data_IF_498547417490
#
_entry.id   IF_498547417490
#
_cell.length_a   1.000
_cell.length_b   1.000
_cell.length_c   1.000
_cell.angle_alpha   90.00
_cell.angle_beta   90.00
_cell.angle_gamma   90.00
#
_symmetry.space_group_name_H-M   'P 1'
#
loop_
_entity.id
_entity.type
_entity.pdbx_description
1 polymer ?
#
# COMPACT_ATOMS: atom_id res chain seq x y z
N UNK A 1 15.69 14.44 21.73
CA UNK A 1 17.16 14.16 21.88
C UNK A 1 17.70 14.49 20.12
N UNK A 2 18.13 15.08 19.21
CA UNK A 2 18.51 15.34 17.82
C UNK A 2 18.26 13.64 16.94
N UNK A 3 17.94 13.35 15.84
CA UNK A 3 18.66 12.88 14.99
C UNK A 3 20.30 12.59 14.59
N UNK A 4 20.69 11.86 14.97
CA UNK A 4 22.44 11.62 14.73
C UNK A 4 22.88 10.97 13.65
N UNK A 5 22.34 10.23 13.10
CA UNK A 5 22.42 9.42 11.96
C UNK A 5 20.83 8.71 11.37
N UNK A 6 21.26 8.02 9.79
CA UNK A 6 20.35 7.88 9.43
C UNK A 6 20.59 6.67 8.96
N UNK A 7 19.92 5.14 8.85
CA UNK A 7 20.49 4.12 8.63
C UNK A 7 19.95 3.97 7.85
N UNK A 8 20.00 3.29 6.51
CA UNK A 8 19.32 2.75 5.23
C UNK A 8 19.27 0.80 5.05
N UNK A 9 18.79 0.00 4.68
CA UNK A 9 18.21 -0.94 4.65
C UNK A 9 17.18 -1.53 3.23
N UNK A 10 18.00 -2.87 2.88
CA UNK A 10 17.40 -3.46 1.15
C UNK A 10 16.88 -4.79 1.90
N UNK A 11 15.55 -4.50 1.75
CA UNK A 11 14.69 -5.49 1.74
C UNK A 11 14.30 -6.40 0.60
N UNK A 12 15.13 -6.10 -0.71
CA UNK A 12 15.19 -7.02 -1.70
C UNK A 12 13.76 -7.14 -2.66
N UNK A 13 13.29 -7.43 -3.42
CA UNK A 13 12.00 -7.52 -4.38
C UNK A 13 10.76 -7.65 -3.91
N UNK A 14 9.91 -6.66 -4.22
CA UNK A 14 8.38 -6.55 -4.12
C UNK A 14 7.93 -5.98 -4.67
N UNK A 15 6.90 -6.51 -5.59
CA UNK A 15 5.57 -5.87 -5.92
C UNK A 15 4.46 -5.12 -5.15
N UNK A 16 4.51 -3.77 -5.79
CA UNK A 16 3.41 -3.03 -5.60
C UNK A 16 2.63 -2.79 -7.08
N UNK A 17 1.20 -3.27 -6.40
CA UNK A 17 -0.09 -4.00 -7.13
C UNK A 17 1.25 -5.01 -8.73
N UNK A 18 0.90 -4.69 -9.65
CA UNK A 18 1.94 -5.41 -10.50
C UNK A 18 3.02 -4.73 -11.23
N UNK A 19 3.88 -3.74 -10.58
CA UNK A 19 5.06 -4.27 -10.89
C UNK A 19 5.83 -4.66 -10.10
N UNK A 20 7.14 -4.77 -10.39
CA UNK A 20 8.27 -5.90 -9.60
C UNK A 20 9.15 -4.25 -9.11
N UNK A 21 9.63 -4.53 -8.17
CA UNK A 21 10.50 -3.11 -7.58
C UNK A 21 11.39 -3.95 -6.53
N UNK A 22 12.08 -3.27 -5.81
CA UNK A 22 12.74 -3.74 -4.51
C UNK A 22 12.43 -2.12 -3.48
N UNK A 23 12.30 -2.97 -2.07
CA UNK A 23 11.70 -2.23 -1.01
C UNK A 23 12.99 -2.04 -0.41
N UNK A 24 12.98 -0.71 0.21
CA UNK A 24 14.26 -0.03 0.96
C UNK A 24 13.42 0.29 1.96
N UNK A 25 14.47 0.91 3.22
CA UNK A 25 13.63 1.29 4.68
C UNK A 25 15.02 2.61 4.92
N UNK A 26 14.32 3.67 5.56
CA UNK A 26 15.59 4.67 6.15
C UNK A 26 14.74 4.33 7.41
N UNK A 27 16.08 4.62 8.37
CA UNK A 27 15.38 4.21 10.09
C UNK A 27 16.57 5.44 10.31
N UNK A 28 16.21 6.59 11.24
CA UNK A 28 16.46 7.89 11.58
C UNK A 28 17.04 6.97 13.33
N UNK A 29 18.28 7.44 13.75
CA UNK A 29 18.83 7.12 15.41
C UNK A 29 19.15 8.20 15.77
N UNK A 30 18.80 8.05 17.32
CA UNK A 30 18.49 7.32 17.91
C UNK A 30 16.48 7.58 17.62
N UNK A 31 16.10 6.33 18.04
CA UNK A 31 14.73 6.60 18.44
C UNK A 31 14.10 5.86 19.92
N UNK A 32 12.58 6.09 19.87
CA UNK A 32 12.34 5.68 21.25
C UNK A 32 12.74 4.09 21.83
N UNK A 33 12.60 3.66 22.37
CA UNK A 33 12.64 2.34 23.21
C UNK A 33 11.27 1.20 22.49
N UNK A 34 11.67 0.65 21.26
CA UNK A 34 10.61 -0.28 20.52
C UNK A 34 11.22 -1.24 20.60
N UNK A 35 10.05 -2.65 21.03
CA UNK A 35 9.87 -4.04 21.01
C UNK A 35 10.40 -4.59 19.92
N UNK A 36 9.92 -4.03 18.64
CA UNK A 36 9.74 -5.07 17.39
C UNK A 36 10.88 -4.41 16.50
N UNK A 37 11.67 -3.32 17.34
CA UNK A 37 12.52 -3.01 16.65
C UNK A 37 14.11 -3.49 17.54
N UNK A 38 14.01 -3.91 18.43
CA UNK A 38 14.85 -4.63 19.43
C UNK A 38 14.74 -6.19 19.17
N UNK A 39 14.08 -6.61 18.66
CA UNK A 39 14.02 -7.83 18.08
C UNK A 39 13.93 -7.93 16.69
N UNK A 40 14.30 -7.10 16.01
CA UNK A 40 14.69 -6.84 15.04
C UNK A 40 16.36 -6.71 14.80
N UNK A 41 17.08 -6.34 16.08
CA UNK A 41 18.54 -6.05 16.05
C UNK A 41 18.58 -4.31 16.09
N UNK A 42 18.01 -3.87 16.44
CA UNK A 42 18.22 -2.38 16.53
C UNK A 42 18.06 -2.13 17.76
N UNK A 43 19.53 -1.23 17.77
CA UNK A 43 20.41 -1.10 19.51
C UNK A 43 20.56 0.83 19.70
N UNK A 44 20.10 1.26 18.90
CA UNK A 44 20.78 2.91 19.21
C UNK A 44 19.24 3.50 19.90
N UNK A 45 18.86 3.44 20.66
CA UNK A 45 17.71 3.83 20.99
C UNK A 45 18.42 5.19 22.13
N UNK A 46 17.10 6.34 22.08
CA UNK A 46 17.26 6.81 23.46
C UNK A 46 15.95 7.87 23.58
N UNK A 47 15.11 8.73 24.78
CA UNK A 47 14.14 9.27 24.79
C UNK A 47 14.39 10.43 23.62
N UNK A 48 13.09 10.21 22.64
CA UNK A 48 12.73 11.78 22.31
C UNK A 48 12.28 12.82 22.76
N UNK A 49 12.49 13.60 21.92
CA UNK A 49 11.65 14.79 22.72
C UNK A 49 11.56 15.75 21.33
N UNK A 50 10.96 17.11 21.28
CA UNK A 50 10.45 17.96 20.72
C UNK A 50 11.44 18.33 19.11
N UNK A 51 12.95 18.22 19.48
CA UNK A 51 13.52 18.39 18.66
C UNK A 51 13.82 16.91 17.50
N UNK A 52 13.50 16.01 17.85
CA UNK A 52 13.44 14.91 17.28
C UNK A 52 12.10 15.09 16.38
N UNK A 53 11.48 15.16 16.87
CA UNK A 53 9.91 15.19 15.84
C UNK A 53 10.20 16.37 14.91
N UNK A 54 10.56 17.61 15.22
CA UNK A 54 11.03 18.66 14.24
C UNK A 54 12.39 17.80 12.94
N UNK A 55 12.98 17.06 13.52
CA UNK A 55 13.95 16.42 12.73
C UNK A 55 13.36 14.75 11.81
N UNK A 56 12.53 14.04 12.02
CA UNK A 56 11.84 13.54 11.23
C UNK A 56 10.93 14.12 10.71
N UNK A 57 10.44 15.01 10.81
CA UNK A 57 8.98 16.08 9.98
C UNK A 57 9.96 16.64 9.12
N UNK A 58 11.02 17.25 8.77
CA UNK A 58 11.81 17.90 8.17
C UNK A 58 12.88 17.02 7.22
N UNK A 59 12.87 15.53 7.51
CA UNK A 59 13.49 13.98 7.01
C UNK A 59 12.53 13.42 5.97
N UNK A 60 11.33 13.81 6.29
CA UNK A 60 9.57 13.29 5.44
C UNK A 60 9.89 14.07 4.40
N UNK A 61 9.91 15.39 4.75
CA UNK A 61 9.30 16.39 3.51
C UNK A 61 10.55 16.35 2.35
N UNK A 62 11.97 16.40 2.99
CA UNK A 62 13.09 16.07 2.27
C UNK A 62 12.89 14.82 1.44
N UNK A 63 12.45 13.74 1.53
CA UNK A 63 12.00 12.57 1.34
C UNK A 63 10.65 12.76 0.05
N UNK A 64 9.92 13.64 0.46
CA UNK A 64 9.18 13.21 -0.87
C UNK A 64 9.87 14.75 -2.01
N UNK A 65 10.50 15.64 -1.36
CA UNK A 65 11.19 16.41 -2.08
C UNK A 65 11.97 15.79 -3.23
N UNK A 66 12.75 14.89 -2.57
CA UNK A 66 13.72 14.20 -2.94
C UNK A 66 12.87 13.50 -4.08
N UNK A 67 11.91 12.70 -3.83
CA UNK A 67 11.04 11.52 -4.74
C UNK A 67 10.08 13.01 -5.82
N UNK A 68 9.94 13.79 -6.00
CA UNK A 68 9.36 14.54 -6.88
C UNK A 68 10.21 15.00 -7.46
N UNK A 69 11.31 15.28 -7.23
CA UNK A 69 12.62 15.83 -8.32
C UNK A 69 12.75 14.87 -8.78
N UNK A 70 13.17 13.56 -8.65
CA UNK A 70 13.77 12.10 -9.72
C UNK A 70 12.56 11.65 -10.11
N UNK A 71 11.16 11.77 -9.32
CA UNK A 71 10.01 10.83 -10.49
C UNK A 71 9.19 11.81 -10.43
N UNK A 72 8.99 12.75 -10.22
CA UNK A 72 7.33 13.65 -10.51
C UNK A 72 6.59 14.09 -9.84
N UNK A 73 5.67 14.54 -9.83
CA UNK A 73 4.25 15.03 -9.01
C UNK A 73 3.84 13.84 -7.78
N UNK A 74 3.63 14.26 -6.62
CA UNK A 74 3.49 13.35 -5.85
C UNK A 74 1.55 12.67 -5.70
N UNK A 75 1.19 11.54 -5.60
CA UNK A 75 -0.39 11.37 -5.52
C UNK A 75 -0.28 10.79 -4.42
N UNK A 76 -1.26 11.22 -3.36
CA UNK A 76 -1.31 10.47 -1.93
C UNK A 76 -3.04 9.91 -1.72
N UNK A 77 -2.63 8.10 -1.45
CA UNK A 77 -3.19 7.59 -1.20
C UNK A 77 -3.15 7.35 0.40
N UNK A 78 -4.32 7.99 1.02
CA UNK A 78 -4.22 7.48 2.80
C UNK A 78 -5.69 6.17 2.88
N UNK A 79 -5.76 5.42 3.73
CA UNK A 79 -6.62 4.83 4.34
C UNK A 79 -6.96 5.57 5.34
N UNK A 80 -7.83 6.33 5.35
CA UNK A 80 -8.74 6.65 6.62
C UNK A 80 -9.42 5.99 6.82
N UNK A 81 -9.98 5.18 7.89
CA UNK A 81 -11.20 4.99 8.41
C UNK A 81 -11.73 5.73 8.67
N UNK A 82 -13.49 5.62 7.81
CA UNK A 82 -14.26 6.76 7.80
C UNK A 82 -14.64 7.25 8.74
N UNK A 83 -14.60 8.25 9.40
CA UNK A 83 -14.66 9.26 10.05
C UNK A 83 -16.62 9.27 10.64
N UNK A 84 -17.16 8.63 11.13
CA UNK A 84 -18.46 8.61 11.06
C UNK A 84 -18.88 9.44 12.36
N UNK A 85 -19.30 10.22 12.90
CA UNK A 85 -20.07 10.75 13.76
C UNK A 85 -20.58 9.10 15.10
N UNK A 86 -20.35 9.43 16.04
CA UNK A 86 -20.52 8.07 17.08
C UNK A 86 -22.20 7.64 17.03
N UNK A 87 -23.02 8.43 16.80
CA UNK A 87 -24.64 8.42 16.59
C UNK A 87 -24.98 7.62 15.33
N UNK A 88 -24.10 8.03 14.05
CA UNK A 88 -24.47 7.26 12.68
C UNK A 88 -23.45 5.50 12.88
N UNK A 89 -22.08 5.95 13.73
CA UNK A 89 -21.86 4.43 13.88
C UNK A 89 -22.87 3.56 14.55
N UNK A 90 -23.78 3.93 15.65
CA UNK A 90 -24.55 3.06 16.29
C UNK A 90 -26.12 2.83 15.35
N UNK A 91 -25.98 3.73 14.66
CA UNK A 91 -27.31 3.64 14.16
C UNK A 91 -27.26 2.87 12.89
N UNK A 92 -25.90 2.59 12.42
CA UNK A 92 -25.43 1.62 10.90
C UNK A 92 -25.21 0.51 11.59
N UNK A 93 -24.49 0.11 12.89
CA UNK A 93 -24.52 -1.41 13.61
C UNK A 93 -26.04 -1.95 13.63
N UNK A 94 -26.71 -1.07 14.28
CA UNK A 94 -28.13 -1.26 14.13
C UNK A 94 -28.90 -1.89 13.17
N UNK A 95 -28.96 -0.50 11.94
CA UNK A 95 -29.18 -1.10 10.61
C UNK A 95 -28.22 -2.42 9.68
N UNK A 96 -27.08 -2.72 10.50
CA UNK A 96 -26.34 -4.09 9.75
C UNK A 96 -25.56 -3.31 8.80
N UNK A 97 -24.89 -2.05 8.53
CA UNK A 97 -24.08 -1.71 7.56
C UNK A 97 -24.31 -0.71 7.10
N UNK A 98 -26.03 -0.65 6.68
CA UNK A 98 -26.71 -0.40 5.60
C UNK A 98 -26.68 0.84 5.70
N UNK A 99 -25.95 1.87 5.65
CA UNK A 99 -26.21 3.41 5.98
C UNK A 99 -24.55 4.20 5.41
N UNK A 100 -23.45 3.11 6.08
CA UNK A 100 -22.05 4.00 5.93
C UNK A 100 -21.48 3.27 4.64
N UNK A 101 -22.46 2.67 4.03
CA UNK A 101 -21.52 1.94 3.10
C UNK A 101 -21.62 2.72 1.45
N UNK A 102 -22.51 3.92 0.98
CA UNK A 102 -22.28 5.35 0.88
C UNK A 102 -21.21 6.12 0.77
N UNK A 103 -20.32 5.74 1.79
CA UNK A 103 -19.31 6.47 2.37
C UNK A 103 -18.00 6.23 1.55
N UNK A 104 -18.02 7.32 0.24
CA UNK A 104 -17.14 6.89 -0.43
C UNK A 104 -15.49 7.66 0.04
N UNK A 105 -14.14 6.62 0.38
CA UNK A 105 -13.37 8.01 0.77
C UNK A 105 -13.22 8.91 0.61
N UNK A 106 -12.97 9.95 0.62
CA UNK A 106 -13.10 11.74 0.46
C UNK A 106 -11.66 11.61 0.10
N UNK A 107 -11.36 12.06 -0.87
CA UNK A 107 -9.72 12.59 -1.32
C UNK A 107 -9.26 13.54 -0.07
N UNK A 108 -8.72 13.03 0.40
CA UNK A 108 -7.92 13.61 1.86
C UNK A 108 -7.22 15.04 1.31
N UNK A 109 -7.95 16.26 1.89
CA UNK A 109 -6.89 17.17 1.61
C UNK A 109 -6.10 17.45 2.36
N UNK A 110 -5.27 16.45 2.75
CA UNK A 110 -3.75 16.11 2.89
C UNK A 110 -2.69 16.46 2.14
N UNK A 111 -1.77 16.91 2.19
CA UNK A 111 -0.19 17.21 1.51
C UNK A 111 0.33 15.89 1.49
N UNK A 112 1.06 15.37 0.83
CA UNK A 112 1.82 14.00 1.05
C UNK A 112 2.85 14.01 1.70
N UNK A 113 3.35 15.12 2.24
CA UNK A 113 4.38 15.33 3.72
C UNK A 113 3.37 15.09 5.11
N UNK A 114 2.40 15.72 4.67
CA UNK A 114 1.32 15.85 6.20
C UNK A 114 0.94 14.25 6.01
N UNK A 115 0.51 13.44 5.61
CA UNK A 115 -0.15 12.12 5.31
C UNK A 115 0.84 10.96 5.89
N UNK A 116 2.44 11.23 5.43
CA UNK A 116 3.27 10.33 5.73
C UNK A 116 3.55 10.95 7.32
N UNK A 117 3.89 12.06 7.57
CA UNK A 117 4.02 12.99 8.66
C UNK A 117 2.75 11.96 10.16
N UNK A 118 1.34 12.08 9.87
CA UNK A 118 0.89 11.87 10.24
C UNK A 118 0.96 9.86 11.26
N UNK A 119 1.07 9.05 10.04
CA UNK A 119 1.08 7.96 9.64
C UNK A 119 2.28 7.42 10.53
N UNK A 120 3.24 8.08 10.73
CA UNK A 120 4.63 8.16 11.49
C UNK A 120 4.14 8.10 13.05
N UNK A 121 3.65 8.84 13.29
CA UNK A 121 3.19 9.45 14.84
C UNK A 121 2.49 8.12 15.09
N UNK A 122 2.61 7.66 16.65
CA UNK A 122 2.08 6.29 17.46
C UNK A 122 0.56 7.13 17.38
N UNK A 123 -0.39 5.84 17.87
CA UNK A 123 -1.69 6.42 17.81
C UNK A 123 -2.84 7.16 17.35
N UNK A 124 -2.09 7.99 16.14
CA UNK A 124 -2.94 8.97 15.19
C UNK A 124 -3.12 8.25 14.35
N UNK A 125 -4.89 8.21 13.68
CA UNK A 125 -5.35 8.43 12.39
C UNK A 125 -4.55 8.84 11.17
N UNK A 126 -4.13 8.77 10.44
CA UNK A 126 -4.48 6.96 9.56
C UNK A 126 -3.22 6.14 9.91
N UNK A 127 -2.86 5.21 10.69
CA UNK A 127 -1.81 4.10 10.32
C UNK A 127 -1.35 3.82 9.52
N UNK A 128 -1.45 4.10 8.43
CA UNK A 128 -0.85 4.04 7.15
C UNK A 128 -1.08 5.28 6.02
N UNK A 129 0.59 5.58 5.79
CA UNK A 129 0.23 6.47 4.14
C UNK A 129 1.19 6.19 3.33
N UNK A 130 0.66 6.16 2.42
CA UNK A 130 1.50 6.24 0.94
C UNK A 130 1.27 7.37 -0.05
N UNK A 131 2.43 7.65 -0.49
CA UNK A 131 2.70 8.35 -1.80
C UNK A 131 3.39 8.05 -2.42
N UNK A 132 2.74 7.99 -3.92
CA UNK A 132 3.35 7.56 -5.26
C UNK A 132 3.76 8.74 -6.54
N UNK A 133 4.98 8.35 -6.22
CA UNK A 133 5.73 8.95 -7.74
C UNK A 133 5.97 8.81 -8.91
N UNK A 134 5.98 9.30 -9.92
CA UNK A 134 5.71 8.95 -11.79
C UNK A 134 4.54 9.00 -12.60
N UNK A 135 4.66 9.70 -13.27
CA UNK A 135 3.61 10.60 -14.32
C UNK A 135 2.57 9.81 -14.10
N UNK A 136 1.15 10.78 -13.36
CA UNK A 136 -0.09 10.74 -14.11
C UNK A 136 -0.98 9.82 -14.57
N UNK A 137 -0.63 8.57 -13.84
CA UNK A 137 -1.13 7.04 -14.01
C UNK A 137 -1.97 6.84 -13.40
N UNK A 138 -2.80 7.34 -12.27
CA UNK A 138 -3.99 6.60 -11.18
C UNK A 138 -5.11 7.17 -12.93
N UNK A 139 -4.92 8.22 -13.53
CA UNK A 139 -6.51 8.43 -14.62
C UNK A 139 -6.24 6.78 -15.80
N UNK A 140 -5.27 6.30 -15.80
CA UNK A 140 -5.38 5.20 -17.01
C UNK A 140 -5.06 4.10 -16.15
N UNK A 141 -4.46 3.59 -14.87
CA UNK A 141 -4.06 2.44 -14.31
C UNK A 141 -2.62 1.91 -14.38
N UNK A 142 -1.64 2.91 -15.00
CA UNK A 142 0.09 2.54 -14.91
C UNK A 142 -0.24 3.16 -13.38
N UNK A 143 0.87 2.02 -12.34
CA UNK A 143 1.02 1.96 -11.23
C UNK A 143 2.00 3.11 -11.19
N UNK A 144 2.07 4.06 -9.87
CA UNK A 144 3.86 4.65 -9.40
C UNK A 144 5.20 4.04 -9.94
N UNK A 145 6.25 4.91 -10.09
CA UNK A 145 7.56 4.41 -10.43
C UNK A 145 8.50 4.19 -9.33
N UNK A 146 7.65 5.04 -7.84
CA UNK A 146 8.19 4.87 -7.06
C UNK A 146 7.30 5.00 -5.62
N UNK A 147 7.45 4.93 -4.42
CA UNK A 147 6.48 4.90 -3.66
C UNK A 147 7.18 4.95 -2.21
N UNK A 148 6.36 5.58 -1.59
CA UNK A 148 7.04 6.01 -0.12
C UNK A 148 6.05 6.04 0.99
N UNK A 149 6.33 5.51 2.29
CA UNK A 149 4.96 5.05 2.96
C UNK A 149 5.89 5.15 4.60
N UNK A 150 4.94 5.33 5.73
CA UNK A 150 4.75 5.65 6.91
C UNK A 150 3.88 4.62 7.02
N UNK A 151 4.20 3.86 8.78
CA UNK A 151 2.84 2.46 9.14
C UNK A 151 3.66 2.36 10.74
N UNK A 152 2.21 2.17 10.88
CA UNK A 152 1.94 1.44 12.34
C UNK A 152 2.83 2.14 13.52
N UNK A 153 3.06 3.83 13.55
CA UNK A 153 3.88 3.87 14.72
C UNK A 153 5.05 4.03 14.55
N UNK A 154 6.16 3.38 13.53
CA UNK A 154 7.29 3.26 13.85
C UNK A 154 8.08 4.35 12.74
N UNK A 155 9.21 4.94 13.30
CA UNK A 155 9.66 5.90 12.27
C UNK A 155 10.32 5.74 10.99
N UNK A 156 9.96 4.65 11.09
CA UNK A 156 10.71 3.79 9.81
C UNK A 156 9.60 4.97 8.17
N UNK A 157 10.93 4.94 7.34
CA UNK A 157 10.41 5.62 5.74
C UNK A 157 10.77 4.27 4.87
N UNK A 158 9.48 3.68 4.40
CA UNK A 158 9.62 2.95 3.37
C UNK A 158 9.73 3.59 2.26
N UNK A 159 10.61 2.86 1.06
CA UNK A 159 11.01 3.63 -0.15
C UNK A 159 10.16 2.29 -1.09
N UNK A 160 10.04 2.20 -1.86
CA UNK A 160 9.58 1.16 -2.95
C UNK A 160 10.07 2.14 -4.23
N UNK A 161 10.86 1.25 -5.17
CA UNK A 161 11.66 1.80 -6.57
C UNK A 161 11.24 0.54 -7.51
N UNK A 162 10.60 1.12 -8.86
CA UNK A 162 10.33 -0.08 -9.85
C UNK A 162 12.18 -0.54 -10.03
N UNK A 163 12.41 -1.43 -10.71
CA UNK A 163 13.50 -2.23 -11.01
C UNK A 163 14.03 -1.45 -11.83
N UNK A 164 13.69 -0.98 -12.98
CA UNK A 164 14.42 0.47 -13.77
C UNK A 164 15.13 1.46 -13.13
N UNK A 165 14.92 1.67 -11.82
CA UNK A 165 15.49 2.55 -11.03
C UNK A 165 15.91 2.45 -9.69
N UNK A 166 15.71 1.25 -9.57
CA UNK A 166 16.28 0.59 -7.86
C UNK A 166 17.68 0.52 -8.04
N UNK A 167 18.23 0.60 -8.66
CA UNK A 167 19.70 0.73 -8.49
C UNK A 167 20.26 2.39 -8.01
N UNK A 168 19.54 3.38 -7.97
CA UNK A 168 19.68 4.48 -7.44
C UNK A 168 19.46 4.58 -6.02
N UNK A 169 19.20 3.50 -5.83
CA UNK A 169 18.57 3.88 -3.95
C UNK A 169 19.80 4.29 -3.21
N UNK A 170 21.26 4.09 -3.37
CA UNK A 170 22.73 4.19 -2.42
C UNK A 170 22.47 6.27 -2.36
N UNK A 171 21.91 6.77 -3.43
CA UNK A 171 22.47 8.08 -3.92
C UNK A 171 21.28 9.00 -3.38
N UNK A 172 19.37 8.30 -3.53
CA UNK A 172 18.45 8.66 -3.07
C UNK A 172 18.46 9.10 -1.49
N UNK A 173 19.23 7.91 -0.94
CA UNK A 173 19.32 7.60 0.95
C UNK A 173 19.89 8.41 0.87
N UNK A 174 21.72 8.69 0.52
CA UNK A 174 22.36 10.05 1.06
C UNK A 174 21.76 11.68 0.67
N UNK A 175 21.28 12.05 -0.53
CA UNK A 175 20.28 13.17 -0.92
C UNK A 175 19.45 13.37 -0.07
N UNK A 176 18.56 12.35 0.74
CA UNK A 176 17.48 12.73 1.91
C UNK A 176 18.11 12.64 3.26
N UNK A 177 19.20 11.91 3.65
CA UNK A 177 19.54 11.63 5.13
C UNK A 177 20.52 13.25 4.82
N UNK A 178 21.34 13.82 3.70
CA UNK A 178 21.78 15.40 3.45
C UNK A 178 22.97 15.19 4.42
N UNK A 179 22.89 16.51 4.90
CA UNK A 179 24.63 16.08 5.82
C UNK A 179 24.35 15.54 6.97
N UNK A 180 24.10 14.34 7.76
CA UNK A 180 23.41 13.22 8.47
C UNK A 180 24.29 12.23 8.05
N UNK A 181 25.07 11.75 8.87
CA UNK A 181 25.75 10.01 8.52
C UNK A 181 24.09 9.30 7.77
N UNK A 182 24.89 8.88 6.70
CA UNK A 182 23.77 7.33 5.70
C UNK A 182 24.67 6.43 6.17
N UNK A 183 24.08 5.50 6.55
CA UNK A 183 25.08 4.17 6.75
C UNK A 183 24.03 2.73 6.35
N UNK A 184 24.43 1.89 6.12
CA UNK A 184 23.79 0.72 5.87
C UNK A 184 23.62 -0.26 7.13
N UNK A 185 22.28 -0.90 7.36
CA UNK A 185 22.71 -1.87 8.61
C UNK A 185 21.73 -2.80 8.21
N UNK A 186 22.14 -3.96 8.33
CA UNK A 186 21.85 -5.40 8.87
C UNK A 186 20.76 -5.32 9.90
N UNK A 187 19.49 -5.54 9.48
CA UNK A 187 18.30 -5.38 10.51
C UNK A 187 18.02 -7.38 10.21
N UNK A 188 16.67 -7.72 11.42
CA UNK A 188 15.78 -8.54 10.36
C UNK A 188 14.25 -7.75 10.09
N UNK A 189 14.78 -7.07 8.96
CA UNK A 189 13.60 -5.92 8.47
C UNK A 189 12.27 -6.44 8.11
N UNK A 190 12.25 -8.27 7.70
CA UNK A 190 11.03 -8.87 7.00
C UNK A 190 10.04 -8.94 8.83
N UNK A 191 10.84 -8.52 9.85
CA UNK A 191 10.02 -8.56 11.26
C UNK A 191 9.18 -7.15 11.69
N UNK A 192 9.58 -6.12 10.08
CA UNK A 192 9.60 -4.65 10.76
C UNK A 192 8.15 -3.76 9.46
N UNK A 193 8.02 -5.22 8.73
CA UNK A 193 7.27 -4.72 7.85
C UNK A 193 5.93 -4.39 7.66
N UNK A 194 5.56 -3.33 7.04
CA UNK A 194 4.20 -2.32 7.49
C UNK A 194 3.27 -3.86 7.00
N UNK A 195 2.52 -3.21 8.04
CA UNK A 195 0.61 -4.79 8.28
C UNK A 195 0.40 -4.62 6.57
N UNK A 196 0.05 -3.51 6.52
CA UNK A 196 -0.85 -2.87 5.30
C UNK A 196 -0.19 -3.55 3.97
N UNK A 197 -1.07 -4.34 3.47
CA UNK A 197 -0.89 -5.53 2.41
C UNK A 197 -0.62 -4.72 0.49
N UNK A 198 0.07 -3.47 0.40
CA UNK A 198 0.35 -3.02 -0.48
C UNK A 198 1.86 -3.49 -1.23
N UNK A 199 2.30 -4.58 -0.38
CA UNK A 199 3.91 -5.22 -0.84
C UNK A 199 3.70 -6.52 -0.54
N UNK A 200 3.59 -7.14 -2.25
CA UNK A 200 3.56 -8.39 -1.61
C UNK A 200 5.15 -9.26 -2.48
N UNK A 201 5.63 -10.67 -2.41
CA UNK A 201 6.60 -11.12 -2.43
C UNK A 201 6.13 -11.44 -4.18
N UNK A 202 4.86 -11.66 -4.49
CA UNK A 202 4.43 -12.53 -6.02
C UNK A 202 3.81 -11.35 -6.59
N UNK A 203 3.55 -11.11 -7.56
CA UNK A 203 2.82 -9.81 -8.18
C UNK A 203 1.35 -10.88 -7.93
N UNK A 204 0.61 -9.09 -7.63
CA UNK A 204 -1.28 -9.68 -7.18
C UNK A 204 -1.76 -9.68 -8.44
N UNK A 205 -2.31 -11.62 -7.92
CA UNK A 205 -2.97 -11.95 -9.68
C UNK A 205 -4.34 -11.42 -9.20
N UNK A 206 -5.28 -10.48 -8.19
CA UNK A 206 -5.98 -10.17 -8.21
C UNK A 206 -5.96 -8.38 -8.55
N UNK A 207 -6.75 -8.02 -8.68
CA UNK A 207 -6.78 -6.26 -8.98
C UNK A 207 -8.06 -5.82 -9.04
N UNK A 208 -8.47 -5.01 -7.90
CA UNK A 208 -10.25 -4.29 -7.96
C UNK A 208 -9.41 -2.85 -8.79
N UNK A 209 -10.74 -2.44 -9.97
CA UNK A 209 -10.49 -1.41 -10.83
C UNK A 209 -11.59 -0.42 -10.19
N UNK A 210 -11.11 1.14 -10.02
CA UNK A 210 -12.14 1.82 -9.69
C UNK A 210 -13.74 1.83 -10.37
N UNK A 211 -14.73 1.14 -9.70
CA UNK A 211 -16.12 0.93 -10.56
C UNK A 211 -16.67 -0.28 -10.45
N UNK A 212 -16.92 -0.95 -11.13
CA UNK A 212 -17.56 -2.08 -10.86
C UNK A 212 -16.97 -3.48 -11.57
N UNK A 213 -15.34 -3.81 -11.37
CA UNK A 213 -14.85 -4.44 -12.35
C UNK A 213 -13.71 -4.94 -11.44
N UNK A 214 -13.18 -5.84 -11.16
CA UNK A 214 -12.03 -7.05 -10.46
C UNK A 214 -11.75 -7.78 -11.90
N UNK A 215 -10.28 -8.00 -11.90
CA UNK A 215 -9.70 -8.77 -12.50
C UNK A 215 -8.66 -9.68 -11.68
N UNK A 216 -8.48 -11.18 -12.73
CA UNK A 216 -7.40 -11.80 -12.09
C UNK A 216 -6.61 -12.38 -13.04
N UNK A 217 -5.19 -12.45 -12.34
CA UNK A 217 -3.83 -13.02 -14.10
C UNK A 217 -3.20 -14.20 -13.53
N UNK A 218 -3.07 -14.87 -14.49
CA UNK A 218 -1.77 -15.98 -14.15
C UNK A 218 -0.54 -15.54 -14.57
N UNK A 219 -0.30 -14.41 -14.77
CA UNK A 219 0.84 -13.86 -15.01
C UNK A 219 1.46 -13.44 -16.41
N UNK A 220 0.84 -14.11 -17.56
CA UNK A 220 0.33 -14.13 -18.40
C UNK A 220 -0.96 -13.13 -19.33
N UNK A 221 -1.97 -13.49 -18.28
CA UNK A 221 -3.16 -13.43 -19.09
C UNK A 221 -4.10 -12.99 -18.45
N UNK A 222 -5.01 -12.05 -18.86
CA UNK A 222 -5.83 -11.49 -17.90
C UNK A 222 -7.07 -11.62 -17.82
N UNK A 223 -8.17 -11.88 -17.04
CA UNK A 223 -9.37 -12.54 -16.80
C UNK A 223 -10.36 -11.22 -16.06
N UNK A 224 -11.17 -10.56 -16.98
CA UNK A 224 -12.18 -9.44 -16.30
C UNK A 224 -12.83 -10.23 -15.70
N UNK A 225 -13.98 -9.54 -14.34
CA UNK A 225 -14.94 -9.86 -14.01
C UNK A 225 -15.58 -8.83 -13.64
N UNK A 226 -17.48 -8.39 -13.43
CA UNK A 226 -18.18 -7.45 -12.94
C UNK A 226 -18.18 -8.02 -11.26
N UNK A 227 -17.36 -6.71 -10.66
CA UNK A 227 -17.59 -6.47 -9.05
C UNK A 227 -18.50 -5.63 -8.45
N UNK A 228 -19.14 -5.63 -7.50
CA UNK A 228 -19.89 -4.78 -6.59
C UNK A 228 -19.38 -4.14 -5.67
N UNK A 229 -18.33 -2.87 -6.17
CA UNK A 229 -17.42 -2.59 -4.72
C UNK A 229 -18.17 -1.66 -4.08
N UNK A 230 -19.47 -1.45 -3.79
CA UNK A 230 -20.25 -0.85 -3.28
C UNK A 230 -20.77 -1.40 -1.75
N UNK A 231 -20.71 -2.58 -2.12
CA UNK A 231 -21.14 -3.76 -0.88
C UNK A 231 -20.11 -3.99 0.20
N UNK A 232 -20.67 -4.38 1.21
CA UNK A 232 -19.40 -4.66 2.61
C UNK A 232 -19.65 -6.47 2.92
N UNK A 233 -19.15 -7.56 2.85
CA UNK A 233 -17.75 -7.43 1.40
C UNK A 233 -17.72 -7.20 0.38
N UNK A 234 -16.54 -6.28 -0.81
CA UNK A 234 -16.67 -5.95 -2.15
C UNK A 234 -17.33 -7.47 -2.92
N UNK A 235 -18.27 -7.70 -3.83
CA UNK A 235 -18.62 -8.50 -3.96
C UNK A 235 -17.77 -8.73 -5.69
N UNK A 236 -17.67 -9.76 -5.97
CA UNK A 236 -17.65 -9.92 -7.63
C UNK A 236 -17.96 -11.63 -8.15
N UNK A 237 -18.64 -11.11 -9.48
CA UNK A 237 -19.42 -12.22 -9.85
C UNK A 237 -18.87 -13.21 -10.84
N UNK A 238 -19.28 -14.11 -10.89
CA UNK A 238 -18.74 -15.21 -11.48
C UNK A 238 -19.87 -16.33 -12.11
N UNK A 239 -19.56 -16.97 -12.90
CA UNK A 239 -20.76 -18.23 -13.62
C UNK A 239 -20.71 -19.09 -12.41
N UNK A 240 -21.58 -19.73 -11.99
CA UNK A 240 -21.98 -21.09 -11.28
C UNK A 240 -20.59 -22.09 -11.58
N UNK A 241 -20.00 -22.69 -11.17
CA UNK A 241 -19.42 -23.91 -11.70
C UNK A 241 -19.28 -24.78 -12.93
N UNK A 242 -20.77 -25.33 -13.01
CA UNK A 242 -21.39 -25.67 -14.06
C UNK A 242 -21.44 -25.33 -15.26
N UNK A 243 -21.55 -23.89 -15.87
CA UNK A 243 -21.31 -22.80 -16.87
C UNK A 243 -20.07 -22.53 -17.25
N UNK A 244 -19.03 -22.50 -16.17
CA UNK A 244 -17.50 -21.54 -15.84
C UNK A 244 -17.04 -22.57 -17.22
N UNK A 245 -16.97 -23.71 -17.66
CA UNK A 245 -15.85 -24.58 -18.65
C UNK A 245 -16.60 -23.45 -19.88
N UNK A 246 -18.26 -23.35 -20.19
CA UNK A 246 -18.53 -22.79 -21.23
C UNK A 246 -18.45 -21.01 -21.49
N UNK A 247 -18.34 -20.55 -20.36
CA UNK A 247 -18.20 -18.77 -20.55
C UNK A 247 -17.03 -18.70 -20.53
N UNK A 248 -15.68 -19.21 -19.43
CA UNK A 248 -14.22 -18.80 -19.42
C UNK A 248 -13.83 -19.00 -20.71
N UNK A 249 -12.85 -18.20 -21.06
CA UNK A 249 -11.79 -18.61 -21.86
C UNK A 249 -11.03 -20.15 -21.25
N UNK A 250 -10.61 -20.73 -22.87
CA UNK A 250 -9.89 -22.29 -22.69
C UNK A 250 -9.03 -22.17 -21.84
N UNK A 251 -8.16 -21.16 -22.00
CA UNK A 251 -7.07 -21.24 -20.78
C UNK A 251 -7.08 -21.30 -19.18
N UNK A 252 -8.84 -20.32 -19.00
CA UNK A 252 -9.04 -20.00 -17.54
C UNK A 252 -10.25 -21.56 -17.02
N UNK A 253 -10.43 -22.26 -18.06
CA UNK A 253 -11.68 -23.03 -17.98
C UNK A 253 -11.10 -24.24 -16.91
N UNK A 254 -9.84 -24.63 -16.27
CA UNK A 254 -9.76 -25.11 -15.36
C UNK A 254 -9.20 -24.48 -14.09
N UNK A 255 -9.17 -23.11 -14.43
CA UNK A 255 -8.36 -22.35 -13.18
C UNK A 255 -9.65 -21.75 -12.38
N UNK A 256 -10.78 -22.01 -12.15
CA UNK A 256 -11.73 -21.67 -11.21
C UNK A 256 -11.37 -21.40 -9.79
N UNK A 257 -10.94 -22.90 -9.33
CA UNK A 257 -10.74 -22.65 -8.07
C UNK A 257 -9.86 -21.92 -7.30
N UNK A 258 -8.60 -21.96 -8.29
CA UNK A 258 -7.39 -20.87 -8.43
C UNK A 258 -7.91 -19.55 -7.92
N UNK A 259 -9.18 -19.33 -9.51
CA UNK A 259 -9.28 -17.84 -8.83
C UNK A 259 -10.09 -17.64 -8.07
N UNK A 260 -11.44 -18.27 -7.67
CA UNK A 260 -12.13 -17.86 -6.19
C UNK A 260 -11.37 -17.22 -5.47
N UNK A 261 -10.28 -18.62 -4.95
CA UNK A 261 -9.51 -18.66 -3.51
C UNK A 261 -8.51 -17.37 -3.80
N UNK A 262 -7.89 -17.12 -4.86
CA UNK A 262 -7.38 -15.80 -4.86
C UNK A 262 -7.96 -14.58 -4.05
N UNK A 263 -9.36 -14.43 -5.35
CA UNK A 263 -10.44 -13.31 -5.01
C UNK A 263 -10.71 -13.56 -3.81
N UNK A 264 -10.72 -14.27 -2.70
CA UNK A 264 -11.23 -14.84 -1.59
C UNK A 264 -10.33 -14.08 -0.64
N UNK A 265 -9.12 -14.37 -0.75
CA UNK A 265 -8.03 -14.10 -0.11
C UNK A 265 -7.66 -12.44 -0.33
N UNK A 266 -8.02 -12.04 -1.51
CA UNK A 266 -8.03 -10.71 -1.79
C UNK A 266 -8.97 -9.96 -1.10
N UNK A 267 -9.50 -10.40 -0.09
CA UNK A 267 -11.05 -10.06 0.86
C UNK A 267 -12.08 -9.75 -0.04
N UNK A 268 -12.19 -10.36 -1.40
CA UNK A 268 -13.71 -10.34 -2.42
C UNK A 268 -14.70 -11.58 -2.11
N UNK A 269 -15.82 -11.17 -1.90
CA UNK A 269 -16.38 -12.13 -2.00
C UNK A 269 -16.70 -12.29 -2.95
N UNK A 270 -16.92 -13.81 -3.46
CA UNK A 270 -17.51 -14.05 -4.68
C UNK A 270 -19.04 -14.80 -4.94
N UNK A 271 -19.73 -14.07 -6.09
CA UNK A 271 -21.06 -14.54 -6.03
C UNK A 271 -21.71 -15.11 -7.02
N UNK A 272 -22.03 -16.32 -7.21
CA UNK A 272 -22.14 -17.00 -8.58
C UNK A 272 -23.65 -16.03 -9.18
N UNK A 273 -23.88 -15.91 -10.28
CA UNK A 273 -24.69 -15.11 -11.43
C UNK A 273 -25.56 -16.48 -11.81
N UNK A 274 -27.33 -15.96 -11.22
CA UNK A 274 -28.18 -17.08 -11.26
C UNK A 274 -28.55 -17.06 -13.35
N UNK A 275 -28.50 -15.89 -13.43
CA UNK A 275 -28.22 -16.03 -15.50
C UNK A 275 -27.27 -15.18 -15.79
N UNK A 276 -26.74 -16.02 -16.67
CA UNK A 276 -25.05 -15.42 -17.08
C UNK A 276 -25.05 -14.91 -18.24
N UNK A 277 -25.71 -13.44 -18.34
CA UNK A 277 -25.34 -12.76 -19.67
C UNK A 277 -24.26 -11.95 -19.50
N UNK A 278 -22.92 -12.20 -20.70
CA UNK A 278 -21.76 -11.97 -20.78
C UNK A 278 -20.65 -11.74 -19.95
N UNK A 279 -19.98 -12.20 -20.30
CA UNK A 279 -18.20 -11.86 -19.96
C UNK A 279 -17.87 -10.35 -21.22
N UNK A 280 -17.66 -9.45 -20.64
CA UNK A 280 -16.79 -8.46 -21.93
C UNK A 280 -15.74 -9.05 -22.21
N UNK A 281 -15.45 -9.29 -23.19
CA UNK A 281 -13.60 -10.23 -23.86
C UNK A 281 -13.43 -8.48 -24.40
N UNK A 282 -12.30 -7.90 -23.31
CA UNK A 282 -11.56 -7.10 -23.55
C UNK A 282 -10.43 -7.88 -24.47
N UNK A 283 -10.29 -7.42 -25.36
CA UNK A 283 -8.73 -7.79 -26.60
C UNK A 283 -7.59 -6.90 -25.97
#
# INVERSE_FOLDING_TARGET
MPIRAVHRGALGRRYMGRRRGSLFALLPAPVDADACLAEAGFADFADSEDAWDDELEALISTTVTTMTVRFGDPDVTVHEPPTHPPWLQRLDSFLGGLLLWRSRPKPTARTPTLALQTAAQDDQPPAFAHVGFGAAAHRHGEPHRAGVFTSDGHPIIWVWLEDSVADAWPDIAREIAGPLPCSEIDLAWERLLPSFPLLSREPSRVAVHRGDAATWTDGDRVLGFQAGLGVTPPQVYLPPESQWRTHAPSWAATLRPAIVRDLQTFGLRVVELRDATAFERDR
#
